data_IF_316324744144
#
_entry.id   IF_316324744144
#
_cell.length_a   1.000
_cell.length_b   1.000
_cell.length_c   1.000
_cell.angle_alpha   90.00
_cell.angle_beta   90.00
_cell.angle_gamma   90.00
#
_symmetry.space_group_name_H-M   'P 1'
#
loop_
_entity.id
_entity.type
_entity.pdbx_description
1 polymer ?
#
# COMPACT_ATOMS: atom_id res chain seq x y z
N UNK A 1 -8.51 28.58 1.26
CA UNK A 1 -7.44 27.86 1.96
C UNK A 1 -7.32 27.53 3.52
N UNK A 2 -7.22 28.92 4.41
CA UNK A 2 -7.37 28.62 5.79
C UNK A 2 -8.36 27.83 6.14
N UNK A 3 -9.76 27.72 6.02
CA UNK A 3 -10.68 26.93 6.30
C UNK A 3 -10.46 25.42 5.60
N UNK A 4 -10.01 25.65 4.81
CA UNK A 4 -10.03 23.92 4.62
C UNK A 4 -8.30 22.90 5.02
N UNK A 5 -7.16 24.36 4.97
CA UNK A 5 -6.46 23.87 6.20
C UNK A 5 -6.88 22.92 7.54
N UNK A 6 -7.93 24.24 7.88
CA UNK A 6 -8.17 23.43 9.18
C UNK A 6 -9.36 21.92 9.52
N UNK A 7 -10.10 21.98 8.19
CA UNK A 7 -10.58 20.88 8.34
C UNK A 7 -10.22 19.59 7.82
N UNK A 8 -9.21 19.95 7.22
CA UNK A 8 -7.95 18.89 6.74
C UNK A 8 -7.43 18.47 8.22
N UNK A 9 -7.20 19.02 8.93
CA UNK A 9 -6.23 19.11 10.07
C UNK A 9 -7.18 18.33 11.28
N UNK A 10 -8.60 18.28 10.99
CA UNK A 10 -9.74 17.71 12.30
C UNK A 10 -9.82 16.34 11.91
N UNK A 11 -10.07 15.82 10.42
CA UNK A 11 -9.78 14.85 9.55
C UNK A 11 -8.90 14.12 9.67
N UNK A 12 -7.70 14.40 9.75
CA UNK A 12 -6.58 13.66 10.04
C UNK A 12 -6.77 13.55 11.60
N UNK A 13 -7.21 14.48 12.28
CA UNK A 13 -6.63 14.14 14.41
C UNK A 13 -7.83 13.09 14.35
N UNK A 14 -9.58 13.00 13.97
CA UNK A 14 -10.15 11.77 14.21
C UNK A 14 -9.77 10.77 14.02
N UNK A 15 -8.51 10.11 12.83
CA UNK A 15 -8.13 8.98 13.15
C UNK A 15 -7.17 9.25 14.00
N UNK A 16 -6.13 9.42 13.94
CA UNK A 16 -5.02 9.79 15.18
C UNK A 16 -5.12 9.23 16.60
N UNK A 17 -6.32 10.12 16.46
CA UNK A 17 -7.12 10.34 18.15
C UNK A 17 -7.94 8.92 18.55
N UNK A 18 -8.76 8.02 17.29
CA UNK A 18 -9.21 7.34 17.33
C UNK A 18 -8.81 5.77 18.65
N UNK A 19 -10.28 5.65 19.58
CA UNK A 19 -9.98 4.54 20.65
C UNK A 19 -9.60 3.62 19.92
N UNK A 20 -7.90 3.07 20.84
CA UNK A 20 -7.72 1.78 20.24
C UNK A 20 -8.09 0.85 21.29
N UNK A 21 -8.46 -0.57 20.92
CA UNK A 21 -8.66 -1.48 21.66
C UNK A 21 -7.56 -1.97 22.55
N UNK A 22 -7.86 -2.64 23.81
CA UNK A 22 -7.19 -2.60 24.69
C UNK A 22 -6.10 -4.15 24.31
N UNK A 23 -6.29 -4.69 23.03
CA UNK A 23 -5.58 -5.95 22.25
C UNK A 23 -4.33 -5.09 21.46
N UNK A 24 -4.95 -3.84 20.99
CA UNK A 24 -4.21 -3.43 19.95
C UNK A 24 -3.15 -2.33 20.78
N UNK A 25 -3.46 -1.81 22.20
CA UNK A 25 -2.30 -1.27 22.83
C UNK A 25 -1.56 -2.04 23.31
N UNK A 26 -0.04 -1.03 22.92
CA UNK A 26 0.85 -1.41 22.63
C UNK A 26 1.87 -2.28 21.31
N UNK A 27 0.53 -2.96 20.63
CA UNK A 27 1.14 -3.73 19.71
C UNK A 27 1.72 -2.79 18.41
N UNK A 28 1.77 -1.68 18.24
CA UNK A 28 2.58 -1.02 17.60
C UNK A 28 4.21 -0.36 18.43
N UNK A 29 3.88 -0.50 19.47
CA UNK A 29 5.07 0.02 20.19
C UNK A 29 5.88 -1.39 19.96
N UNK A 30 5.37 -2.86 19.72
CA UNK A 30 5.92 -3.69 19.80
C UNK A 30 6.26 -4.48 18.16
N UNK A 31 5.57 -4.06 17.43
CA UNK A 31 5.40 -4.35 15.65
C UNK A 31 7.01 -3.29 15.04
N UNK A 32 6.55 -2.05 15.60
CA UNK A 32 7.06 -0.95 14.62
C UNK A 32 7.88 -0.43 15.39
N UNK A 33 8.47 -0.49 16.89
CA UNK A 33 9.02 -0.12 17.86
C UNK A 33 8.76 1.45 18.12
N UNK A 34 7.47 1.79 17.94
CA UNK A 34 6.77 3.32 18.01
C UNK A 34 6.61 3.60 19.40
N UNK A 35 7.41 4.40 20.13
CA UNK A 35 7.10 4.82 21.24
C UNK A 35 5.76 6.28 21.70
N UNK A 36 5.44 6.25 22.72
CA UNK A 36 4.51 6.83 22.96
C UNK A 36 5.09 8.81 22.61
N UNK A 37 6.11 8.99 23.07
CA UNK A 37 7.05 10.21 22.24
C UNK A 37 6.99 10.64 21.14
N UNK A 38 6.95 9.25 20.22
CA UNK A 38 7.21 9.46 18.63
C UNK A 38 5.87 9.89 18.38
N UNK A 39 5.12 9.33 19.02
CA UNK A 39 3.18 9.64 18.53
C UNK A 39 3.09 10.68 18.80
N UNK A 40 3.44 10.96 20.50
CA UNK A 40 3.15 12.96 21.07
C UNK A 40 3.93 14.07 19.99
N UNK A 41 5.34 13.43 19.22
CA UNK A 41 5.87 14.59 18.36
C UNK A 41 5.06 14.59 17.14
N UNK A 42 4.54 13.65 16.68
CA UNK A 42 3.91 13.62 15.21
C UNK A 42 2.68 13.90 15.13
N UNK A 43 2.05 14.17 16.95
CA UNK A 43 1.04 14.97 16.86
C UNK A 43 0.96 16.67 16.63
N UNK A 44 2.34 16.67 17.28
CA UNK A 44 2.36 18.45 17.71
C UNK A 44 3.55 18.82 16.17
N UNK A 45 3.82 18.14 14.87
CA UNK A 45 4.32 18.43 13.69
C UNK A 45 3.27 18.66 13.25
N UNK A 46 2.05 18.02 13.11
CA UNK A 46 0.80 18.24 12.22
C UNK A 46 0.20 19.24 13.05
N UNK A 47 -0.05 19.46 14.20
CA UNK A 47 -0.33 20.76 14.91
C UNK A 47 0.30 22.10 13.95
N UNK A 48 1.32 21.99 14.27
CA UNK A 48 1.83 23.13 13.42
C UNK A 48 2.41 23.42 11.98
N UNK A 49 1.91 22.58 11.07
CA UNK A 49 1.86 22.19 9.55
C UNK A 49 1.14 24.01 9.05
N UNK A 50 1.73 24.89 8.16
CA UNK A 50 1.73 25.90 7.64
C UNK A 50 1.16 25.46 6.13
N UNK A 51 0.24 26.71 5.32
CA UNK A 51 0.07 26.21 4.15
C UNK A 51 1.40 26.61 3.50
N UNK A 52 2.40 27.10 3.57
CA UNK A 52 3.95 27.01 2.81
C UNK A 52 4.48 25.68 3.16
N UNK A 53 4.59 25.04 3.86
CA UNK A 53 5.10 23.93 4.64
C UNK A 53 4.55 22.66 3.47
N UNK A 54 2.82 22.56 3.17
CA UNK A 54 2.07 21.74 2.42
C UNK A 54 2.60 21.81 0.73
N UNK A 55 2.81 23.34 -0.05
CA UNK A 55 3.26 23.74 -0.91
C UNK A 55 4.74 22.76 -1.04
N UNK A 56 6.05 23.36 0.00
CA UNK A 56 7.13 22.58 -0.38
C UNK A 56 7.04 21.10 -0.49
N UNK A 57 6.26 20.73 0.55
CA UNK A 57 5.57 19.08 0.14
C UNK A 57 5.41 18.83 -0.87
N UNK A 58 4.38 19.22 -1.93
CA UNK A 58 3.64 19.16 -2.96
C UNK A 58 4.81 18.98 -4.16
N UNK A 59 5.84 20.12 -4.07
CA UNK A 59 6.27 20.36 -5.29
C UNK A 59 7.41 19.58 -5.53
N UNK A 60 7.99 19.09 -3.86
CA UNK A 60 9.40 18.12 -3.77
C UNK A 60 9.06 16.65 -3.76
N UNK A 61 7.75 16.38 -3.49
CA UNK A 61 7.37 14.74 -3.49
C UNK A 61 6.48 14.57 -4.28
N UNK A 62 5.25 15.14 -5.24
CA UNK A 62 4.62 15.23 -6.36
C UNK A 62 4.99 15.39 -7.62
N UNK A 63 5.53 16.90 -7.96
CA UNK A 63 5.60 17.32 -8.79
C UNK A 63 7.65 16.93 -9.70
N UNK A 64 8.08 16.86 -8.62
CA UNK A 64 9.44 15.86 -9.00
C UNK A 64 9.62 14.86 -9.27
N UNK A 65 8.41 14.02 -8.59
CA UNK A 65 8.30 12.25 -8.65
C UNK A 65 7.61 12.11 -10.10
N UNK A 66 6.88 13.13 -10.52
CA UNK A 66 6.19 13.32 -11.71
C UNK A 66 7.17 13.18 -13.17
N UNK A 67 7.93 14.44 -12.83
CA UNK A 67 9.31 14.45 -13.82
C UNK A 67 10.37 13.85 -13.65
N UNK A 68 10.67 13.32 -12.78
CA UNK A 68 11.18 12.06 -12.32
C UNK A 68 11.01 10.57 -13.31
N UNK A 69 9.08 10.59 -13.52
CA UNK A 69 8.80 9.52 -13.79
C UNK A 69 9.02 8.42 -12.72
N UNK A 70 9.21 8.94 -11.56
CA UNK A 70 8.66 8.03 -10.88
C UNK A 70 8.10 7.56 -9.98
N UNK A 71 6.70 6.81 -10.56
CA UNK A 71 5.48 6.63 -10.49
C UNK A 71 4.69 5.14 -10.89
N UNK A 72 4.01 4.48 -10.11
CA UNK A 72 3.50 2.85 -10.40
C UNK A 72 1.72 3.14 -9.97
N UNK A 73 1.06 2.85 -11.44
CA UNK A 73 -0.55 3.02 -11.03
C UNK A 73 -0.80 1.30 -11.68
N UNK A 74 -1.38 0.87 -10.99
CA UNK A 74 -2.17 -0.29 -10.85
C UNK A 74 -3.71 0.10 -10.86
N UNK A 75 -4.53 -0.39 -11.90
CA UNK A 75 -5.89 -0.67 -12.47
C UNK A 75 -6.55 -1.79 -12.12
N UNK A 76 -7.84 -1.84 -10.99
CA UNK A 76 -8.55 -2.87 -11.28
C UNK A 76 -9.88 -2.90 -11.91
N UNK A 77 -10.31 -3.45 -12.87
CA UNK A 77 -11.54 -3.47 -13.65
C UNK A 77 -11.50 -4.08 -14.79
N UNK A 78 -12.91 -3.96 -15.40
CA UNK A 78 -13.10 -4.27 -16.85
C UNK A 78 -12.02 -4.23 -17.67
N UNK A 79 -11.67 -4.54 -18.53
CA UNK A 79 -10.70 -4.47 -19.71
C UNK A 79 -11.48 -3.05 -20.79
N UNK A 80 -10.75 -1.86 -20.44
CA UNK A 80 -10.98 -0.98 -21.45
C UNK A 80 -10.17 -0.81 -22.46
N UNK A 81 -11.02 -0.53 -23.43
CA UNK A 81 -9.96 0.13 -24.96
C UNK A 81 -8.91 0.56 -24.76
N UNK A 82 -8.72 1.77 -24.09
CA UNK A 82 -7.87 2.78 -23.60
C UNK A 82 -6.39 2.08 -22.59
N UNK A 83 -6.58 0.73 -22.23
CA UNK A 83 -5.59 0.17 -21.75
C UNK A 83 -5.21 -1.11 -21.91
N UNK A 84 -4.17 -1.08 -22.95
CA UNK A 84 -3.72 -1.96 -23.73
C UNK A 84 -2.06 -2.02 -23.38
N UNK A 85 -1.58 -3.12 -24.05
CA UNK A 85 -0.26 -3.39 -23.94
C UNK A 85 0.14 -2.22 -24.70
N UNK A 86 -0.23 -1.81 -25.71
CA UNK A 86 -0.02 -0.71 -26.47
C UNK A 86 0.41 0.62 -26.12
N UNK A 87 0.14 0.67 -24.73
CA UNK A 87 -0.29 2.25 -24.06
C UNK A 87 0.75 2.01 -23.19
N UNK A 88 1.87 1.10 -23.02
CA UNK A 88 2.84 0.52 -22.04
C UNK A 88 2.28 -0.21 -20.64
N UNK A 89 0.75 -0.52 -20.58
CA UNK A 89 -0.05 -0.97 -19.32
C UNK A 89 0.30 -2.73 -19.17
N UNK A 90 0.85 -3.30 -18.47
CA UNK A 90 0.93 -4.81 -18.47
C UNK A 90 -0.70 -5.13 -17.83
N UNK A 91 -1.20 -5.45 -18.51
CA UNK A 91 -2.61 -6.50 -18.18
C UNK A 91 -2.64 -7.74 -17.90
N UNK A 92 -3.50 -8.11 -16.63
CA UNK A 92 -3.29 -9.38 -15.78
C UNK A 92 -4.29 -9.75 -16.04
N UNK A 93 -5.03 -10.56 -16.61
CA UNK A 93 -6.35 -11.13 -16.53
C UNK A 93 -6.72 -12.20 -15.33
N UNK A 94 -7.25 -11.29 -14.17
CA UNK A 94 -7.39 -12.25 -12.89
C UNK A 94 -8.83 -12.73 -12.91
N UNK A 95 -9.00 -13.70 -13.16
CA UNK A 95 -10.47 -14.46 -13.02
C UNK A 95 -10.18 -15.82 -13.53
N UNK A 96 -11.76 -16.77 -13.16
CA UNK A 96 -11.18 -18.49 -13.27
C UNK A 96 -12.28 -18.48 -14.99
N UNK A 97 -11.30 -18.27 -16.05
CA UNK A 97 -11.71 -19.12 -17.02
C UNK A 97 -10.83 -19.65 -18.11
N UNK A 98 -9.84 -20.64 -17.10
CA UNK A 98 -9.02 -21.63 -18.14
C UNK A 98 -9.13 -23.37 -17.24
N UNK A 99 -10.09 -23.38 -17.05
CA UNK A 99 -10.24 -24.83 -16.61
C UNK A 99 -10.46 -25.69 -17.68
N UNK A 100 -9.95 -25.72 -19.01
CA UNK A 100 -9.67 -26.79 -19.89
C UNK A 100 -8.98 -27.93 -19.67
N UNK A 101 -9.17 -29.06 -19.42
CA UNK A 101 -8.50 -30.17 -18.96
C UNK A 101 -6.91 -30.44 -19.74
N UNK A 102 -6.16 -30.12 -18.87
CA UNK A 102 -4.60 -30.86 -18.65
C UNK A 102 -4.76 -31.98 -17.59
N UNK A 103 -5.10 -32.81 -17.57
CA UNK A 103 -4.77 -33.98 -16.66
C UNK A 103 -3.22 -33.80 -16.32
N UNK A 104 -2.60 -33.69 -15.02
CA UNK A 104 -1.71 -34.11 -14.42
C UNK A 104 -1.11 -35.65 -14.80
N UNK A 105 -0.35 -35.77 -15.88
CA UNK A 105 0.23 -36.96 -15.91
C UNK A 105 0.63 -37.81 -14.71
N UNK A 106 -0.06 -38.44 -13.93
CA UNK A 106 0.35 -38.96 -12.47
C UNK A 106 1.89 -40.36 -12.86
N UNK A 107 2.78 -39.48 -12.81
CA UNK A 107 4.28 -40.47 -13.05
C UNK A 107 3.84 -40.94 -11.58
N UNK A 108 4.57 -42.08 -11.98
CA UNK A 108 3.96 -43.24 -10.94
C UNK A 108 5.64 -42.81 -9.85
N UNK A 109 5.23 -42.69 -8.56
CA UNK A 109 7.07 -42.80 -7.67
C UNK A 109 7.41 -43.67 -7.41
N UNK A 110 8.46 -44.62 -8.28
CA UNK A 110 8.98 -45.67 -7.81
C UNK A 110 9.43 -45.59 -6.67
N UNK A 111 8.92 -45.84 -5.60
CA UNK A 111 9.72 -46.42 -4.31
C UNK A 111 10.81 -47.23 -4.65
N UNK A 112 12.03 -46.20 -4.71
CA UNK A 112 13.47 -47.47 -4.84
C UNK A 112 13.69 -47.66 -2.98
N UNK A 113 13.56 -48.60 -2.46
CA UNK A 113 13.97 -49.86 -2.01
C UNK A 113 15.18 -49.27 -1.50
N UNK A 114 15.55 -48.57 -0.24
CA UNK A 114 17.10 -48.42 0.65
C UNK A 114 17.35 -50.45 1.11
N UNK A 115 18.35 -50.48 0.41
CA UNK A 115 19.13 -51.20 0.80
C UNK A 115 20.54 -51.14 0.91
N UNK A 116 21.11 -51.76 1.89
CA UNK A 116 22.35 -51.97 2.42
C UNK A 116 23.59 -50.45 1.97
N UNK A 117 24.25 -50.51 3.18
CA UNK A 117 25.61 -51.13 3.50
C UNK A 117 25.90 -50.54 5.01
#
# INVERSE_FOLDING_TARGET
MLKELVEAKLSIFQSVDAPLSVAEEGLTTFADGINDDMRQRRREQLLKVTEEDIKEAAIKYLQQQETESKYSVAILGELNDKVSEETGWKVQKWGVADKAAAEIPATPVTEQAVTSA
#
